data_IF_488526374223
#
_entry.id   IF_488526374223
#
_cell.length_a   1.000
_cell.length_b   1.000
_cell.length_c   1.000
_cell.angle_alpha   90.00
_cell.angle_beta   90.00
_cell.angle_gamma   90.00
#
_symmetry.space_group_name_H-M   'P 1'
#
loop_
_entity.id
_entity.type
_entity.pdbx_description
1 polymer ?
#
# COMPACT_ATOMS: atom_id res chain seq x y z
N UNK A 1 12.64 9.61 -8.25
CA UNK A 1 12.35 11.19 -8.43
C UNK A 1 13.04 12.03 -9.35
N UNK A 2 14.46 12.36 -8.93
CA UNK A 2 15.93 13.35 -9.42
C UNK A 2 15.92 12.63 -10.87
N UNK A 3 16.34 11.28 -11.27
CA UNK A 3 17.10 10.48 -12.40
C UNK A 3 18.52 10.29 -11.64
N UNK A 4 18.85 11.20 -10.42
CA UNK A 4 20.29 11.00 -10.13
C UNK A 4 20.52 9.47 -9.91
N UNK A 5 21.48 8.64 -10.09
CA UNK A 5 21.92 7.57 -9.81
C UNK A 5 22.99 7.31 -8.57
N UNK A 6 22.72 6.52 -7.79
CA UNK A 6 23.91 6.47 -6.23
C UNK A 6 23.44 4.52 -6.05
N UNK A 7 24.48 4.62 -4.97
CA UNK A 7 24.85 3.36 -4.24
C UNK A 7 23.79 3.56 -2.72
N UNK A 8 22.98 2.42 -3.17
CA UNK A 8 22.24 2.19 -1.75
C UNK A 8 22.40 0.41 -1.13
N UNK A 9 23.01 0.91 0.03
CA UNK A 9 23.11 -0.35 0.89
C UNK A 9 21.75 -0.63 1.88
N UNK A 10 21.42 -1.94 1.97
CA UNK A 10 20.56 -2.42 2.47
C UNK A 10 21.39 -2.89 4.26
N UNK A 11 21.05 -1.92 5.14
CA UNK A 11 21.82 -2.26 6.46
C UNK A 11 20.34 -2.80 7.49
N UNK A 12 20.78 -4.07 7.76
CA UNK A 12 19.81 -4.57 9.25
C UNK A 12 19.44 -3.99 10.38
N UNK A 13 19.27 -3.29 11.08
CA UNK A 13 19.04 -2.67 12.18
C UNK A 13 17.85 -3.49 13.12
N UNK A 14 19.23 -3.78 14.20
CA UNK A 14 18.57 -4.59 15.14
C UNK A 14 18.21 -4.18 16.15
N UNK A 15 17.17 -3.31 16.45
CA UNK A 15 16.75 -2.97 17.96
C UNK A 15 16.65 -4.02 19.05
N UNK A 16 16.67 -3.24 20.34
CA UNK A 16 15.96 -4.51 21.70
C UNK A 16 14.41 -5.07 21.38
N UNK A 17 14.08 -4.08 20.35
CA UNK A 17 12.28 -4.66 20.34
C UNK A 17 11.92 -5.22 18.62
N UNK A 18 13.03 -4.84 18.20
CA UNK A 18 12.80 -5.13 16.18
C UNK A 18 13.80 -5.18 15.55
N UNK A 19 13.72 -5.58 14.47
CA UNK A 19 14.15 -6.15 13.20
C UNK A 19 14.08 -5.36 12.10
N UNK A 20 14.89 -4.08 11.61
CA UNK A 20 14.32 -3.32 10.80
C UNK A 20 15.54 -3.46 9.30
N UNK A 21 15.18 -3.39 8.12
CA UNK A 21 15.86 -3.75 6.95
C UNK A 21 15.97 -2.36 6.71
N UNK A 22 16.66 -1.59 6.63
CA UNK A 22 16.60 0.02 5.89
C UNK A 22 17.66 0.42 5.02
N UNK A 23 17.61 1.32 4.33
CA UNK A 23 18.27 1.78 3.13
C UNK A 23 19.05 3.14 3.72
N UNK A 24 20.27 2.41 3.15
CA UNK A 24 21.67 3.65 3.84
C UNK A 24 22.34 3.99 2.47
N UNK A 25 22.18 5.63 2.18
CA UNK A 25 21.46 6.66 2.80
C UNK A 25 19.94 5.96 2.64
N UNK A 26 19.57 6.75 3.94
CA UNK A 26 17.82 6.91 3.82
C UNK A 26 17.20 7.43 3.24
N UNK A 27 17.69 8.40 2.48
CA UNK A 27 17.21 9.65 1.40
C UNK A 27 17.92 9.65 0.11
N UNK A 28 17.59 10.02 -0.68
CA UNK A 28 18.47 10.83 -2.01
C UNK A 28 19.43 11.41 -1.77
N UNK A 29 20.66 11.49 -2.07
CA UNK A 29 21.68 12.52 -1.02
C UNK A 29 21.29 14.00 -2.12
N UNK A 30 21.00 13.87 -3.24
CA UNK A 30 20.16 14.89 -4.15
C UNK A 30 19.25 15.65 -4.06
N UNK A 31 18.08 15.50 -3.96
CA UNK A 31 16.95 15.49 -4.05
C UNK A 31 15.97 16.00 -2.35
N UNK A 32 16.73 14.40 -1.27
CA UNK A 32 16.45 14.47 -0.35
C UNK A 32 14.83 13.24 -0.56
N UNK A 33 14.65 12.65 -1.62
CA UNK A 33 13.58 11.72 -1.32
C UNK A 33 13.91 10.80 -0.62
N UNK A 34 12.90 10.31 0.66
CA UNK A 34 13.50 9.46 1.33
C UNK A 34 13.23 8.16 0.43
N UNK A 35 14.19 7.73 0.76
CA UNK A 35 14.02 5.97 0.44
C UNK A 35 13.08 4.79 1.24
N UNK A 36 12.44 4.04 0.30
CA UNK A 36 11.90 3.20 0.79
C UNK A 36 11.39 2.02 -0.37
N UNK A 37 11.76 0.95 0.39
CA UNK A 37 11.60 -0.71 -0.04
C UNK A 37 10.04 -0.92 0.34
N UNK A 38 9.26 -1.56 -0.92
CA UNK A 38 7.88 -1.96 -1.01
C UNK A 38 8.35 -3.50 -1.89
N UNK A 39 7.07 -4.39 -0.99
CA UNK A 39 7.15 -5.92 -1.58
C UNK A 39 6.66 -5.63 -2.88
N UNK A 40 6.14 -6.68 -3.56
CA UNK A 40 5.51 -7.20 -4.96
C UNK A 40 3.96 -7.05 -4.08
N UNK A 41 3.13 -6.33 -4.92
CA UNK A 41 2.00 -5.68 -5.06
C UNK A 41 1.14 -7.36 -5.78
N UNK A 42 0.65 -7.48 -4.71
CA UNK A 42 0.09 -8.83 -5.04
C UNK A 42 -1.71 -8.95 -4.53
N UNK A 43 -2.50 -10.06 -4.61
CA UNK A 43 -3.66 -10.25 -4.23
C UNK A 43 -3.50 -9.78 -2.36
N UNK A 44 -2.41 -10.26 -1.78
CA UNK A 44 -2.42 -9.99 -0.34
C UNK A 44 -2.74 -8.65 0.02
N UNK A 45 -2.11 -7.57 -1.16
CA UNK A 45 -2.15 -6.26 -0.83
C UNK A 45 -3.78 -5.97 -0.99
N UNK A 46 -4.46 -6.52 -2.15
CA UNK A 46 -5.09 -6.03 -2.66
C UNK A 46 -6.23 -6.04 -1.78
N UNK A 47 -6.56 -7.92 -1.31
CA UNK A 47 -7.15 -8.14 -0.13
C UNK A 47 -7.42 -7.23 1.19
N UNK A 48 -6.35 -7.04 1.84
CA UNK A 48 -5.87 -5.91 2.33
C UNK A 48 -6.71 -4.13 2.31
N UNK A 49 -6.57 -3.82 1.32
CA UNK A 49 -6.71 -2.82 0.84
C UNK A 49 -8.17 -2.49 0.35
N UNK A 50 -9.32 -3.48 0.23
CA UNK A 50 -10.29 -4.27 0.30
C UNK A 50 -11.10 -3.60 1.13
N UNK A 51 -10.42 -4.76 2.51
CA UNK A 51 -10.84 -5.08 3.92
C UNK A 51 -11.20 -3.60 4.26
N UNK A 52 -9.71 -2.71 4.27
CA UNK A 52 -9.75 -1.28 4.66
C UNK A 52 -10.59 -0.29 4.41
N UNK A 53 -10.75 -0.50 3.17
CA UNK A 53 -11.94 0.75 2.40
C UNK A 53 -13.27 0.22 2.93
N UNK A 54 -13.66 -0.81 2.84
CA UNK A 54 -15.57 -1.32 3.68
C UNK A 54 -15.00 -1.58 5.15
N UNK A 55 -13.94 -0.99 5.43
CA UNK A 55 -13.77 -0.82 7.25
C UNK A 55 -13.91 -2.14 8.15
N UNK A 56 -13.16 -2.94 7.34
CA UNK A 56 -13.12 -4.46 8.32
C UNK A 56 -12.05 -3.84 9.70
N UNK A 57 -12.59 -4.23 10.73
CA UNK A 57 -12.04 -3.44 12.01
C UNK A 57 -10.54 -4.16 12.21
N UNK A 58 -9.52 -5.11 11.97
CA UNK A 58 -8.86 -5.24 12.30
C UNK A 58 -7.54 -4.47 11.20
N UNK A 59 -8.26 -4.27 9.96
CA UNK A 59 -7.13 -3.40 8.80
C UNK A 59 -7.56 -1.84 9.44
N UNK A 60 -8.57 -1.10 9.69
CA UNK A 60 -8.64 -0.08 10.09
C UNK A 60 -7.58 0.36 11.33
N UNK A 61 -7.92 -0.57 12.33
CA UNK A 61 -6.83 -0.57 13.58
C UNK A 61 -5.36 -0.45 13.15
N UNK A 62 -4.72 -0.86 11.80
CA UNK A 62 -3.44 -1.71 11.76
C UNK A 62 -3.04 -0.60 10.97
N UNK A 63 -4.02 0.16 10.08
CA UNK A 63 -3.61 0.75 8.71
C UNK A 63 -4.31 2.38 8.85
N UNK A 64 -5.23 1.75 9.77
CA UNK A 64 -6.07 4.10 9.42
C UNK A 64 -7.27 4.33 8.34
N UNK A 65 -6.72 4.02 7.45
CA UNK A 65 -7.78 5.31 5.98
C UNK A 65 -6.95 4.53 5.36
N UNK A 66 -7.84 4.32 3.67
CA UNK A 66 -7.10 3.79 2.54
C UNK A 66 -6.44 4.73 1.90
N UNK A 67 -5.74 5.62 2.58
CA UNK A 67 -4.59 6.62 1.80
C UNK A 67 -3.56 6.02 2.80
N UNK A 68 -3.53 6.03 3.60
CA UNK A 68 -2.44 5.47 4.70
C UNK A 68 -1.79 4.41 4.18
N UNK A 69 -2.88 3.21 3.93
CA UNK A 69 -2.69 2.33 3.18
C UNK A 69 -1.77 2.00 1.86
N UNK A 70 -2.58 2.86 0.89
CA UNK A 70 -2.00 3.25 -0.38
C UNK A 70 -0.74 3.59 -0.42
N UNK A 71 -0.41 4.76 0.69
CA UNK A 71 1.36 5.59 0.92
C UNK A 71 2.08 4.16 1.33
N UNK A 72 1.47 2.75 2.37
CA UNK A 72 2.35 2.32 2.45
C UNK A 72 2.87 0.90 1.79
N UNK A 73 1.92 1.04 0.73
CA UNK A 73 2.50 -0.08 0.10
C UNK A 73 2.85 0.40 -1.51
N UNK A 74 2.74 1.26 -1.91
CA UNK A 74 3.21 1.78 -3.33
C UNK A 74 3.96 3.19 -3.03
N UNK A 75 4.99 3.77 -4.10
CA UNK A 75 5.95 4.28 -4.17
C UNK A 75 5.66 4.93 -5.28
N UNK A 76 4.91 5.09 -6.16
CA UNK A 76 4.49 5.51 -7.56
C UNK A 76 2.89 5.82 -8.39
N UNK A 77 2.63 6.99 -8.54
CA UNK A 77 1.06 6.65 -9.36
C UNK A 77 0.81 5.54 -10.37
N UNK A 78 1.43 4.60 -10.28
CA UNK A 78 1.50 3.52 -11.13
C UNK A 78 1.40 2.71 -10.43
N UNK A 79 2.10 2.64 -9.30
CA UNK A 79 2.14 1.28 -8.47
C UNK A 79 0.56 1.32 -7.63
N UNK A 80 -0.16 2.62 -7.25
CA UNK A 80 -1.37 3.12 -6.98
C UNK A 80 -2.27 2.17 -7.83
N UNK A 81 -2.50 2.93 -9.32
CA UNK A 81 -2.85 2.35 -9.95
C UNK A 81 -3.19 0.97 -10.05
N UNK A 82 -2.01 0.13 -9.84
CA UNK A 82 -1.96 -1.42 -10.36
C UNK A 82 -2.23 -1.74 -9.35
N UNK A 83 -2.15 -1.38 -7.75
CA UNK A 83 -3.06 -1.80 -6.70
C UNK A 83 -4.56 -1.57 -6.48
N UNK A 84 -5.00 -0.46 -7.10
CA UNK A 84 -6.68 -0.27 -6.86
C UNK A 84 -6.87 -1.29 -8.35
N UNK A 85 -6.54 -1.45 -9.51
CA UNK A 85 -6.88 -2.13 -10.20
C UNK A 85 -6.84 -4.34 -9.66
N UNK A 86 -6.09 -4.56 -9.46
CA UNK A 86 -5.90 -5.59 -8.28
C UNK A 86 -7.21 -5.99 -7.27
N UNK A 87 -6.88 -4.89 -6.55
CA UNK A 87 -8.46 -4.74 -5.82
C UNK A 87 -10.06 -4.38 -6.44
N UNK A 88 -9.96 -3.79 -7.67
CA UNK A 88 -11.38 -4.27 -8.25
C UNK A 88 -11.36 -5.43 -9.08
N UNK A 89 -10.46 -6.23 -9.55
CA UNK A 89 -10.28 -7.42 -10.40
C UNK A 89 -10.20 -8.43 -9.13
N UNK A 90 -10.65 -8.12 -7.77
CA UNK A 90 -10.62 -9.38 -7.12
C UNK A 90 -11.53 -10.39 -7.30
N UNK A 91 -11.00 -11.70 -7.48
CA UNK A 91 -12.62 -12.79 -7.40
C UNK A 91 -12.81 -13.24 -6.07
N UNK A 92 -14.30 -12.48 -5.32
CA UNK A 92 -14.69 -12.86 -3.91
C UNK A 92 -15.04 -13.98 -3.95
N UNK A 93 -15.58 -15.07 -5.29
CA UNK A 93 -16.05 -16.34 -4.55
C UNK A 93 -14.77 -17.49 -4.64
N UNK A 94 -13.82 -16.64 -5.25
CA UNK A 94 -12.72 -17.79 -5.27
C UNK A 94 -11.87 -17.56 -3.61
N UNK A 95 -12.03 -16.28 -2.97
CA UNK A 95 -11.86 -15.75 -1.69
C UNK A 95 -12.23 -16.59 -0.61
N UNK A 96 -13.90 -16.83 -1.09
CA UNK A 96 -15.01 -17.43 -0.14
C UNK A 96 -14.34 -19.01 0.13
N UNK A 97 -14.15 -19.58 -1.07
CA UNK A 97 -13.65 -20.59 -1.42
C UNK A 97 -12.19 -21.38 -0.71
N UNK A 98 -11.56 -20.53 -0.60
CA UNK A 98 -9.62 -20.56 -0.39
C UNK A 98 -10.07 -20.48 1.44
N UNK A 99 -10.88 -19.57 1.95
CA UNK A 99 -11.09 -19.31 3.28
C UNK A 99 -11.85 -20.60 4.13
N UNK A 100 -13.13 -20.92 3.49
CA UNK A 100 -13.54 -22.48 3.36
C UNK A 100 -12.54 -23.23 3.54
N UNK A 101 -12.11 -23.45 2.79
CA UNK A 101 -10.80 -25.06 2.58
C UNK A 101 -9.36 -24.55 4.01
N UNK A 102 -9.41 -23.38 4.37
CA UNK A 102 -8.55 -22.95 5.21
C UNK A 102 -9.25 -23.25 6.80
N UNK A 103 -10.51 -23.04 6.87
CA UNK A 103 -11.30 -22.93 8.12
C UNK A 103 -12.20 -24.78 8.14
N UNK A 104 -12.02 -25.17 7.25
CA UNK A 104 -12.09 -26.94 7.43
C UNK A 104 -10.69 -27.34 7.62
N UNK A 105 -9.18 -27.13 7.44
CA UNK A 105 -8.15 -28.04 7.92
C UNK A 105 -8.15 -27.18 9.77
N UNK A 106 -8.11 -26.03 9.59
CA UNK A 106 -7.81 -25.15 10.94
C UNK A 106 -9.14 -24.30 11.33
N UNK A 107 -9.20 -24.13 12.92
CA UNK A 107 -9.95 -22.95 13.53
C UNK A 107 -9.01 -21.96 13.07
N UNK A 108 -9.18 -20.95 12.26
CA UNK A 108 -8.50 -19.47 12.41
C UNK A 108 -9.61 -18.15 12.56
N UNK A 109 -9.38 -17.56 14.14
CA UNK A 109 -10.35 -16.58 14.13
C UNK A 109 -10.59 -15.44 12.85
N UNK A 110 -9.19 -14.57 12.53
CA UNK A 110 -9.57 -13.74 11.38
C UNK A 110 -9.85 -14.14 9.98
N UNK A 111 -9.51 -15.74 9.47
CA UNK A 111 -10.53 -16.24 8.80
C UNK A 111 -12.01 -16.40 8.93
N UNK A 112 -12.51 -16.80 9.91
CA UNK A 112 -14.00 -16.27 10.43
C UNK A 112 -14.12 -15.00 9.90
N UNK A 113 -13.56 -14.26 10.68
CA UNK A 113 -14.00 -13.07 10.65
C UNK A 113 -14.35 -12.12 9.20
N UNK A 114 -13.20 -12.68 8.48
CA UNK A 114 -13.25 -12.24 6.78
C UNK A 114 -14.47 -12.58 6.45
N UNK A 115 -14.83 -14.36 6.33
CA UNK A 115 -15.32 -14.82 5.71
C UNK A 115 -16.53 -14.47 5.76
N UNK A 116 -17.15 -13.92 7.08
CA UNK A 116 -18.57 -13.05 7.45
C UNK A 116 -18.83 -12.03 6.81
N UNK A 117 -17.05 -11.31 6.41
CA UNK A 117 -17.96 -9.80 5.87
C UNK A 117 -17.57 -9.77 4.71
N UNK A 118 -17.19 -11.22 3.97
CA UNK A 118 -17.52 -11.17 2.26
C UNK A 118 -18.49 -11.14 1.60
N UNK A 119 -19.68 -10.96 2.29
CA UNK A 119 -20.71 -10.66 1.79
C UNK A 119 -20.65 -9.31 1.65
N UNK A 120 -20.95 -8.23 2.58
CA UNK A 120 -20.44 -7.42 2.63
C UNK A 120 -19.59 -6.05 1.69
N UNK A 121 -18.80 -6.93 1.28
CA UNK A 121 -17.46 -6.58 0.60
C UNK A 121 -17.91 -6.52 -1.24
N UNK A 122 -18.95 -7.39 -1.33
CA UNK A 122 -18.95 -8.07 -2.43
C UNK A 122 -20.15 -7.22 -2.85
N UNK A 123 -21.35 -6.77 -2.11
CA UNK A 123 -22.40 -6.26 -1.93
C UNK A 123 -21.88 -4.41 -2.37
N UNK A 124 -21.00 -4.22 -1.61
CA UNK A 124 -20.20 -2.39 -1.59
C UNK A 124 -19.43 -2.50 -3.25
N UNK A 125 -18.99 -3.92 -3.31
CA UNK A 125 -18.35 -3.79 -4.73
C UNK A 125 -19.04 -3.47 -5.63
N UNK A 126 -20.44 -4.30 -6.02
CA UNK A 126 -21.24 -4.67 -6.93
C UNK A 126 -22.52 -3.36 -7.15
N UNK A 127 -22.35 -2.57 -5.75
CA UNK A 127 -23.14 -0.96 -5.85
C UNK A 127 -22.29 0.01 -6.08
N UNK A 128 -20.90 -0.24 -6.55
CA UNK A 128 -20.28 1.01 -7.08
C UNK A 128 -19.58 1.55 -5.74
N UNK A 129 -20.21 1.44 -4.65
CA UNK A 129 -19.31 2.59 -2.89
C UNK A 129 -17.89 1.88 -3.01
N UNK A 130 -17.62 0.57 -2.85
CA UNK A 130 -16.39 0.46 -2.89
C UNK A 130 -15.30 0.83 -4.37
N UNK A 131 -15.53 0.64 -4.98
CA UNK A 131 -14.60 0.94 -6.27
C UNK A 131 -14.83 2.51 -6.10
N UNK A 132 -15.93 3.37 -5.90
CA UNK A 132 -16.12 4.95 -5.87
C UNK A 132 -14.51 5.36 -4.72
N UNK A 133 -14.69 4.69 -3.68
CA UNK A 133 -14.06 4.89 -2.70
C UNK A 133 -12.26 4.71 -3.08
N UNK A 134 -12.21 3.84 -3.62
CA UNK A 134 -11.06 3.33 -3.74
C UNK A 134 -10.17 4.34 -4.83
N UNK A 135 -11.18 4.81 -5.75
CA UNK A 135 -10.56 5.97 -6.90
C UNK A 135 -10.45 7.08 -6.23
N UNK A 136 -10.90 7.37 -5.27
CA UNK A 136 -10.72 8.76 -4.47
C UNK A 136 -9.61 8.57 -3.97
N UNK A 137 -9.61 7.69 -2.84
CA UNK A 137 -7.98 7.60 -2.15
C UNK A 137 -7.23 7.41 -2.89
N UNK A 138 -7.10 6.99 -3.91
CA UNK A 138 -5.70 6.84 -5.40
C UNK A 138 -5.54 7.69 -5.76
N UNK A 139 -6.55 8.95 -5.91
CA UNK A 139 -6.52 10.09 -6.69
C UNK A 139 -5.86 11.17 -6.04
N UNK A 140 -6.63 11.17 -3.94
CA UNK A 140 -5.81 11.80 -3.51
C UNK A 140 -3.91 11.15 -3.24
N UNK A 141 -3.65 10.11 -3.24
CA UNK A 141 -2.37 9.66 -3.09
C UNK A 141 -1.05 9.82 -4.10
N UNK A 142 -1.92 9.87 -4.99
CA UNK A 142 -1.30 10.16 -6.91
C UNK A 142 -0.98 12.13 -6.59
N UNK A 143 -1.67 12.74 -6.31
CA UNK A 143 -1.78 14.21 -5.76
C UNK A 143 -0.38 14.31 -4.77
N UNK A 144 -0.90 13.49 -3.81
CA UNK A 144 0.35 14.06 -3.11
C UNK A 144 1.75 13.16 -3.61
N UNK A 145 1.79 12.30 -4.08
CA UNK A 145 3.00 12.16 -4.82
C UNK A 145 3.54 13.03 -5.69
N UNK A 146 2.19 13.64 -6.66
CA UNK A 146 3.11 14.85 -7.83
C UNK A 146 3.38 15.92 -6.50
N UNK A 147 2.66 16.27 -5.70
CA UNK A 147 3.30 17.53 -4.22
C UNK A 147 4.97 17.10 -4.17
N UNK A 148 5.02 15.94 -3.54
CA UNK A 148 6.00 15.44 -3.37
C UNK A 148 7.27 15.25 -4.47
N UNK A 149 6.96 14.90 -5.72
CA UNK A 149 7.87 15.13 -6.69
C UNK A 149 8.35 16.67 -7.00
N UNK A 150 7.64 17.68 -7.38
CA UNK A 150 7.51 18.98 -7.47
C UNK A 150 8.49 19.69 -6.23
N UNK A 151 8.56 19.10 -5.13
CA UNK A 151 9.14 19.71 -3.94
C UNK A 151 10.86 18.69 -3.72
N UNK A 152 10.68 17.74 -4.26
CA UNK A 152 12.12 17.04 -4.54
C UNK A 152 13.00 17.43 -5.62
N UNK A 153 12.68 17.79 -6.96
CA UNK A 153 13.14 18.85 -7.95
C UNK A 153 13.47 20.03 -7.62
N UNK A 154 12.52 20.78 -6.63
CA UNK A 154 12.97 22.02 -6.39
C UNK A 154 14.01 22.33 -5.65
N UNK A 155 14.55 20.90 -4.58
CA UNK A 155 15.73 21.13 -3.96
C UNK A 155 16.67 20.27 -4.50
N UNK A 156 16.59 19.59 -5.97
CA UNK A 156 17.54 19.17 -6.84
C UNK A 156 17.77 20.21 -7.38
N UNK A 157 17.34 20.99 -8.08
CA UNK A 157 17.39 22.06 -9.11
C UNK A 157 18.70 23.07 -8.20
N UNK A 158 17.87 23.74 -7.13
CA UNK A 158 18.41 24.16 -5.96
C UNK A 158 20.25 23.80 -6.02
N UNK A 159 20.28 22.21 -5.21
CA UNK A 159 21.42 22.20 -5.11
C UNK A 159 22.16 22.29 -6.23
N UNK A 160 21.71 21.57 -7.91
CA UNK A 160 22.25 21.71 -8.58
C UNK A 160 23.10 23.24 -8.85
N UNK A 161 22.61 24.34 -8.46
CA UNK A 161 23.05 25.99 -9.14
C UNK A 161 23.97 26.06 -7.90
N UNK A 162 24.35 25.43 -6.72
CA UNK A 162 25.43 25.73 -5.42
C UNK A 162 26.40 24.75 -5.82
N UNK A 163 26.62 23.70 -6.68
CA UNK A 163 27.78 23.55 -7.20
C UNK A 163 28.65 23.59 -8.48
#
# INVERSE_FOLDING_TARGET
MCGSKFTVHQKLVVTKRDTAVVPDPDACPYCDTPLKTIGALGEGEAKGLVLLAAGFPDEVKAYGKPEDYLEEFTLTAKDVDTLVELAEGLDFAAWAQDNAERLARRKNPRVQAVSRFLPKLQTQMENGALPTRLRQAAEHVKDVYRARRERHLAIFEKRQKQQ
#
